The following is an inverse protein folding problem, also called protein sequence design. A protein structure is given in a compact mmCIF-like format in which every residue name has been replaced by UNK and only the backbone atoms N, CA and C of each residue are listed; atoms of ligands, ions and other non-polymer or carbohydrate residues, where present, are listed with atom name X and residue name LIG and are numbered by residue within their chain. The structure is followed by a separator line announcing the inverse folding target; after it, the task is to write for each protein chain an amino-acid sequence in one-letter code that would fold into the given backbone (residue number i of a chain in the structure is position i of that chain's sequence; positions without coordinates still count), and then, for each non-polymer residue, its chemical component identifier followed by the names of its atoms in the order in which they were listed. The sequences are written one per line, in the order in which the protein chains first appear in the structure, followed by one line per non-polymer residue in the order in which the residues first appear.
data_IF_187464516846
#
_entry.id   IF_187464516846
#
_cell.length_a   1.000
_cell.length_b   1.000
_cell.length_c   1.000
_cell.angle_alpha   90.00
_cell.angle_beta   90.00
_cell.angle_gamma   90.00
#
_symmetry.space_group_name_H-M   'P 1'
#
loop_
_entity.id
_entity.type
_entity.pdbx_description
1 polymer ?
#
# COMPACT_ATOMS: atom_id res chain seq x y z
N UNK A 1 1.51 -28.32 26.23
CA UNK A 1 1.58 -28.15 24.65
C UNK A 1 0.28 -27.43 24.10
N UNK A 2 0.83 -26.45 23.69
CA UNK A 2 0.05 -25.38 23.02
C UNK A 2 -0.52 -25.83 21.69
N UNK A 3 -1.61 -26.37 21.93
CA UNK A 3 -2.19 -26.76 20.46
C UNK A 3 -2.65 -25.78 19.28
N UNK A 4 -1.87 -25.50 18.06
CA UNK A 4 -2.54 -24.28 17.63
C UNK A 4 -3.17 -25.02 16.31
N UNK A 5 -4.09 -25.31 16.05
CA UNK A 5 -5.46 -25.44 15.50
C UNK A 5 -5.51 -23.96 14.58
N UNK A 6 -5.37 -24.32 12.72
CA UNK A 6 -5.00 -23.32 11.65
C UNK A 6 -6.35 -23.40 10.99
N UNK A 7 -7.02 -22.52 10.85
CA UNK A 7 -8.53 -22.65 9.88
C UNK A 7 -7.97 -21.17 8.58
N UNK A 8 -7.69 -21.94 7.73
CA UNK A 8 -7.49 -21.02 6.67
C UNK A 8 -8.69 -20.50 6.09
N UNK A 9 -10.07 -19.61 6.69
CA UNK A 9 -11.57 -19.57 5.51
C UNK A 9 -10.91 -19.22 4.53
N UNK A 10 -10.88 -19.82 3.71
CA UNK A 10 -10.90 -19.64 2.13
C UNK A 10 -12.20 -19.42 1.68
N UNK A 11 -12.34 -17.89 1.54
CA UNK A 11 -14.24 -17.23 0.91
C UNK A 11 -13.82 -17.19 -0.58
N UNK A 12 -14.16 -18.37 -1.18
CA UNK A 12 -13.94 -18.30 -2.82
C UNK A 12 -14.65 -19.62 -3.37
N UNK A 13 -16.20 -19.97 -3.34
CA UNK A 13 -16.99 -20.71 -4.30
C UNK A 13 -18.29 -20.62 -3.78
N UNK A 14 -18.94 -19.82 -4.05
CA UNK A 14 -20.31 -19.33 -3.92
C UNK A 14 -21.46 -20.12 -5.59
N UNK A 15 -21.71 -21.00 -5.61
CA UNK A 15 -22.55 -21.61 -7.01
C UNK A 15 -23.86 -21.02 -6.63
N UNK A 16 -24.46 -20.16 -7.54
CA UNK A 16 -25.66 -19.76 -7.33
C UNK A 16 -27.16 -20.72 -7.53
N UNK A 17 -27.92 -21.73 -6.26
CA UNK A 17 -28.64 -22.34 -6.60
C UNK A 17 -29.48 -21.39 -5.37
N UNK A 18 -30.76 -20.91 -6.37
CA UNK A 18 -31.78 -20.31 -5.97
C UNK A 18 -32.75 -21.02 -5.21
N UNK A 19 -32.96 -20.72 -4.22
CA UNK A 19 -34.14 -20.73 -3.35
C UNK A 19 -34.59 -19.47 -2.63
N UNK A 20 -35.93 -18.34 -2.53
CA UNK A 20 -36.18 -17.49 -1.91
C UNK A 20 -36.90 -17.99 -0.58
N UNK A 21 -36.17 -17.53 0.64
CA UNK A 21 -36.66 -17.14 2.14
C UNK A 21 -36.44 -15.47 2.19
N UNK A 22 -37.04 -14.83 2.60
CA UNK A 22 -36.72 -13.52 3.50
C UNK A 22 -36.60 -14.11 4.75
N UNK A 23 -34.99 -13.59 5.34
CA UNK A 23 -34.63 -13.20 6.65
C UNK A 23 -33.99 -12.43 6.23
N UNK A 24 -34.43 -11.20 7.05
CA UNK A 24 -33.50 -9.69 7.45
C UNK A 24 -32.73 -10.32 8.55
N UNK A 25 -31.89 -11.45 8.19
CA UNK A 25 -30.02 -11.45 9.05
C UNK A 25 -29.32 -10.29 8.54
N UNK A 26 -28.78 -9.55 8.93
CA UNK A 26 -27.92 -7.85 8.45
C UNK A 26 -26.47 -9.51 7.67
N UNK A 27 -26.36 -9.58 6.95
CA UNK A 27 -25.47 -10.15 6.50
C UNK A 27 -24.45 -9.99 6.43
N UNK A 28 -23.47 -10.25 7.80
CA UNK A 28 -22.43 -9.37 7.62
C UNK A 28 -21.16 -10.35 6.81
N UNK A 29 -21.31 -9.16 5.26
CA UNK A 29 -20.23 -8.99 4.49
C UNK A 29 -19.07 -9.39 5.19
N UNK A 30 -18.57 -10.81 4.49
CA UNK A 30 -17.32 -11.22 5.02
C UNK A 30 -16.22 -10.18 5.06
N UNK A 31 -15.86 -9.71 5.87
CA UNK A 31 -14.46 -8.88 6.24
C UNK A 31 -13.44 -9.05 5.80
N UNK A 32 -13.03 -8.52 5.19
CA UNK A 32 -11.73 -9.21 3.81
C UNK A 32 -10.72 -8.86 4.70
N UNK A 33 -9.87 -10.09 5.19
CA UNK A 33 -8.74 -10.17 6.08
C UNK A 33 -8.39 -11.15 6.69
N UNK A 34 -6.96 -11.57 7.45
CA UNK A 34 -7.01 -12.82 8.28
C UNK A 34 -7.21 -12.60 9.84
N UNK A 35 -7.62 -14.04 9.43
CA UNK A 35 -8.23 -14.34 11.14
C UNK A 35 -7.16 -15.13 11.59
N UNK A 36 -7.10 -15.60 12.68
CA UNK A 36 -6.22 -16.27 13.39
C UNK A 36 -6.92 -16.72 14.83
N UNK A 37 -6.75 -17.69 15.01
CA UNK A 37 -7.73 -18.84 16.17
C UNK A 37 -6.44 -19.35 16.85
N UNK A 38 -6.40 -18.96 18.31
CA UNK A 38 -5.72 -19.35 19.49
C UNK A 38 -6.51 -20.09 20.44
N UNK A 39 -6.29 -20.74 21.10
CA UNK A 39 -6.81 -21.26 22.69
C UNK A 39 -5.45 -21.03 24.09
N UNK A 40 -5.88 -20.20 24.55
CA UNK A 40 -4.82 -20.22 26.24
C UNK A 40 -5.76 -20.55 27.12
N UNK A 41 -5.35 -21.52 27.89
CA UNK A 41 -5.82 -22.05 28.83
C UNK A 41 -7.43 -22.15 28.56
N UNK A 42 -8.20 -21.93 29.58
CA UNK A 42 -9.71 -21.91 28.79
C UNK A 42 -10.28 -21.04 28.17
N UNK A 43 -9.62 -19.93 27.23
CA UNK A 43 -10.12 -18.85 26.36
C UNK A 43 -9.63 -19.51 25.08
N UNK A 44 -10.68 -19.32 24.28
CA UNK A 44 -10.65 -19.42 22.59
C UNK A 44 -10.69 -17.43 22.47
N UNK A 45 -9.26 -17.39 21.29
CA UNK A 45 -8.95 -16.08 21.09
C UNK A 45 -9.04 -16.29 19.75
N UNK A 46 -9.77 -15.02 19.32
CA UNK A 46 -9.95 -14.89 17.60
C UNK A 46 -9.10 -13.50 17.52
N UNK A 47 -8.44 -13.35 16.59
CA UNK A 47 -7.74 -11.99 16.15
C UNK A 47 -8.14 -11.80 14.74
N UNK A 48 -8.31 -10.47 14.34
CA UNK A 48 -8.60 -10.64 12.69
C UNK A 48 -7.74 -8.99 12.60
N UNK A 49 -6.79 -9.38 11.59
CA UNK A 49 -6.12 -8.42 10.54
C UNK A 49 -6.68 -7.65 9.37
N UNK A 50 -6.76 -6.52 8.89
CA UNK A 50 -7.69 -6.09 8.08
C UNK A 50 -6.43 -6.32 6.57
N UNK A 51 -7.21 -6.53 5.49
CA UNK A 51 -6.23 -6.27 3.94
C UNK A 51 -4.70 -5.81 4.17
N UNK A 52 -4.93 -4.51 4.75
CA UNK A 52 -3.88 -4.05 4.88
C UNK A 52 -3.23 -4.27 6.06
N UNK A 53 -2.30 -5.12 6.42
CA UNK A 53 -1.55 -5.91 7.67
C UNK A 53 -0.61 -4.58 8.02
N UNK A 54 -1.01 -3.70 8.35
CA UNK A 54 0.00 -2.12 8.77
C UNK A 54 0.17 -2.34 10.33
N UNK A 55 0.33 -3.42 11.38
CA UNK A 55 0.30 -3.19 12.25
C UNK A 55 -0.03 -4.86 13.61
N UNK A 56 -0.59 -4.29 14.30
CA UNK A 56 -1.16 -5.91 15.28
C UNK A 56 -2.84 -6.05 14.70
N UNK A 57 -3.82 -7.20 15.45
CA UNK A 57 -4.97 -7.02 15.06
C UNK A 57 -5.51 -5.55 14.84
N UNK A 58 -6.99 -5.63 14.29
CA UNK A 58 -8.06 -4.81 14.66
C UNK A 58 -8.92 -4.65 15.53
N UNK A 59 -9.20 -6.10 15.42
CA UNK A 59 -9.99 -6.55 16.40
C UNK A 59 -9.36 -8.17 17.15
N UNK A 60 -9.96 -8.14 18.67
CA UNK A 60 -9.52 -9.25 19.42
C UNK A 60 -11.16 -9.79 20.18
N UNK A 61 -11.07 -10.77 19.98
CA UNK A 61 -12.63 -11.72 20.49
C UNK A 61 -12.39 -12.80 21.62
N UNK A 62 -12.32 -12.74 22.71
CA UNK A 62 -12.41 -13.43 23.66
C UNK A 62 -13.86 -14.68 24.01
N UNK A 63 -13.40 -15.29 23.73
CA UNK A 63 -14.58 -16.48 24.15
C UNK A 63 -14.16 -17.63 25.46
N UNK A 64 -14.79 -18.04 25.78
CA UNK A 64 -14.50 -19.44 26.63
C UNK A 64 -14.23 -20.83 25.36
N UNK A 65 -13.48 -21.30 25.84
CA UNK A 65 -12.95 -22.56 24.70
C UNK A 65 -13.97 -24.08 24.67
N UNK A 66 -14.31 -24.15 23.55
CA UNK A 66 -16.18 -25.32 23.44
C UNK A 66 -15.36 -26.34 24.40
N UNK A 67 -14.30 -26.81 24.94
CA UNK A 67 -14.20 -28.06 25.73
C UNK A 67 -13.64 -27.21 27.54
N UNK A 68 -14.09 -26.36 27.78
CA UNK A 68 -13.38 -25.56 28.94
C UNK A 68 -15.19 -25.85 30.24
N UNK A 69 -14.83 -26.32 31.33
CA UNK A 69 -15.85 -26.45 32.14
C UNK A 69 -16.04 -25.12 33.02
N UNK A 70 -17.57 -24.72 33.53
CA UNK A 70 -17.87 -23.40 34.19
C UNK A 70 -16.97 -23.23 34.87
N UNK A 71 -16.26 -24.42 35.91
CA UNK A 71 -15.56 -23.60 37.18
C UNK A 71 -14.14 -23.03 36.32
N UNK A 72 -13.88 -23.28 35.25
CA UNK A 72 -12.46 -23.06 34.64
C UNK A 72 -12.75 -21.32 34.67
N UNK A 73 -13.65 -20.80 33.86
CA UNK A 73 -14.26 -19.56 33.23
C UNK A 73 -14.48 -18.66 34.88
N UNK A 74 -15.02 -19.05 35.79
CA UNK A 74 -15.16 -18.20 37.19
C UNK A 74 -14.63 -17.30 37.29
N UNK A 75 -13.11 -17.81 37.06
CA UNK A 75 -12.30 -16.51 37.69
C UNK A 75 -11.85 -15.47 36.76
N UNK A 76 -12.67 -15.11 34.85
CA UNK A 76 -12.89 -14.25 34.02
C UNK A 76 -11.31 -14.65 33.71
N UNK A 77 -11.48 -13.50 32.81
CA UNK A 77 -9.64 -13.13 31.69
C UNK A 77 -9.11 -12.68 32.52
N UNK A 78 -7.73 -13.41 32.36
CA UNK A 78 -6.68 -12.60 33.51
C UNK A 78 -5.76 -11.79 32.63
N UNK A 79 -4.77 -11.26 33.21
CA UNK A 79 -3.82 -10.45 33.38
C UNK A 79 -2.69 -11.82 31.93
N UNK A 80 -2.65 -12.05 32.83
CA UNK A 80 -2.05 -13.72 32.25
C UNK A 80 -1.79 -14.20 31.28
N UNK A 81 -3.12 -14.04 31.38
CA UNK A 81 -3.78 -14.77 30.03
C UNK A 81 -3.39 -14.00 28.31
N UNK A 82 -3.56 -12.46 28.97
CA UNK A 82 -3.59 -11.62 28.12
C UNK A 82 -2.38 -11.33 27.33
N UNK A 83 -0.83 -11.95 28.36
CA UNK A 83 0.16 -11.52 28.15
C UNK A 83 1.24 -12.73 27.54
N UNK A 84 0.10 -14.04 27.51
CA UNK A 84 0.34 -14.99 26.79
C UNK A 84 0.20 -14.93 25.48
N UNK A 85 -0.87 -13.91 25.44
CA UNK A 85 -0.61 -14.36 23.42
C UNK A 85 0.59 -13.38 22.57
N UNK A 86 0.83 -14.12 21.93
CA UNK A 86 2.39 -13.87 21.11
C UNK A 86 1.57 -13.11 20.02
N UNK A 87 1.66 -11.67 20.06
CA UNK A 87 0.91 -10.95 19.23
C UNK A 87 2.03 -10.23 17.61
N UNK A 88 3.04 -10.68 18.09
CA UNK A 88 4.59 -10.17 17.48
C UNK A 88 4.62 -11.36 16.56
N UNK A 89 4.23 -12.69 17.13
CA UNK A 89 4.48 -13.50 16.05
C UNK A 89 3.51 -14.06 15.44
N UNK A 90 2.02 -13.48 15.63
CA UNK A 90 0.98 -14.04 15.14
C UNK A 90 0.75 -12.91 13.74
N UNK A 91 1.57 -11.43 13.87
CA UNK A 91 1.11 -10.57 13.58
C UNK A 91 1.96 -10.86 12.12
N UNK A 92 3.28 -11.03 12.63
CA UNK A 92 4.17 -11.69 11.14
C UNK A 92 3.57 -12.74 10.51
N UNK A 93 2.50 -13.52 11.28
CA UNK A 93 2.36 -14.88 10.41
C UNK A 93 0.75 -13.97 9.61
N UNK A 94 0.12 -13.37 9.99
CA UNK A 94 -0.50 -13.13 9.39
C UNK A 94 -0.35 -11.81 8.32
N UNK A 95 0.76 -11.08 8.50
CA UNK A 95 1.43 -10.50 7.31
C UNK A 95 1.63 -11.90 6.25
N UNK A 96 2.39 -12.62 6.49
CA UNK A 96 2.50 -13.82 5.33
C UNK A 96 1.53 -14.54 4.97
N UNK A 97 0.43 -14.79 5.51
CA UNK A 97 -0.91 -15.20 4.50
C UNK A 97 -1.43 -14.02 4.24
N UNK A 98 -1.44 -13.12 4.54
CA UNK A 98 -1.95 -11.57 3.21
C UNK A 98 -1.22 -11.41 2.05
N UNK A 99 0.16 -11.38 1.99
CA UNK A 99 1.15 -11.32 1.47
C UNK A 99 1.36 -12.70 0.27
N UNK A 100 1.02 -13.68 0.93
CA UNK A 100 0.45 -14.85 0.20
C UNK A 100 -0.46 -14.80 -0.95
N UNK A 101 -1.55 -14.33 -0.17
CA UNK A 101 -3.06 -14.43 -0.53
C UNK A 101 -2.91 -12.87 -2.00
N UNK A 102 -1.97 -11.83 -1.75
CA UNK A 102 -2.40 -10.84 -2.66
C UNK A 102 -1.51 -11.23 -3.49
N UNK A 103 -0.16 -12.01 -3.32
CA UNK A 103 0.61 -12.31 -4.98
C UNK A 103 -0.30 -13.18 -5.73
N UNK A 104 -1.15 -14.17 -5.07
CA UNK A 104 -1.88 -15.15 -6.05
C UNK A 104 -3.45 -14.45 -6.86
N UNK A 105 -3.49 -12.99 -6.09
CA UNK A 105 -5.10 -12.71 -6.82
C UNK A 105 -4.74 -11.27 -7.36
N UNK A 106 -3.16 -11.24 -7.88
CA UNK A 106 -2.90 -9.77 -8.73
C UNK A 106 -1.92 -8.85 -7.89
N UNK A 107 -1.50 -9.05 -7.27
CA UNK A 107 -0.32 -8.33 -6.31
C UNK A 107 1.39 -8.27 -7.30
N UNK A 108 0.85 -9.73 -8.39
CA UNK A 108 2.03 -9.28 -9.17
C UNK A 108 2.34 -8.50 -10.09
N UNK A 109 1.11 -8.00 -10.53
CA UNK A 109 1.05 -6.40 -11.62
C UNK A 109 1.51 -5.14 -10.49
N UNK A 110 1.58 -5.22 -8.95
CA UNK A 110 1.87 -4.35 -8.66
C UNK A 110 3.58 -4.37 -8.35
N UNK A 111 4.05 -5.60 -7.77
CA UNK A 111 5.29 -6.18 -7.49
C UNK A 111 6.22 -5.87 -8.43
N UNK A 112 5.53 -6.43 -9.75
CA UNK A 112 6.03 -5.76 -11.33
C UNK A 112 6.48 -4.53 -11.67
N UNK A 113 5.02 -3.73 -11.50
CA UNK A 113 5.52 -2.36 -11.20
C UNK A 113 6.73 -1.91 -10.62
N UNK A 114 6.64 -2.40 -9.23
CA UNK A 114 7.56 -1.85 -8.48
C UNK A 114 9.07 -2.27 -9.00
N UNK A 115 9.29 -3.53 -9.63
CA UNK A 115 10.51 -3.96 -9.97
C UNK A 115 10.96 -3.04 -11.31
N UNK A 116 10.04 -2.75 -11.90
CA UNK A 116 10.45 -1.94 -12.70
C UNK A 116 10.40 -0.74 -12.75
N UNK A 117 10.19 0.09 -11.72
CA UNK A 117 10.30 1.26 -11.02
C UNK A 117 11.89 1.64 -10.55
N UNK A 118 12.23 0.39 -9.69
CA UNK A 118 13.38 0.24 -9.11
C UNK A 118 14.37 -0.03 -10.55
N UNK A 119 14.28 -1.04 -11.46
CA UNK A 119 14.90 -0.73 -12.55
C UNK A 119 15.28 0.44 -12.89
N UNK A 120 14.64 1.24 -13.41
CA UNK A 120 14.41 2.42 -13.93
C UNK A 120 15.12 3.60 -13.13
N UNK A 121 14.81 3.72 -11.82
CA UNK A 121 15.58 4.63 -10.95
C UNK A 121 17.21 3.94 -11.23
N UNK A 122 17.51 2.56 -11.06
CA UNK A 122 19.23 2.19 -11.34
C UNK A 122 19.51 2.77 -12.82
N UNK A 123 18.96 2.68 -13.81
CA UNK A 123 18.87 3.05 -15.04
C UNK A 123 19.39 4.65 -15.33
N UNK A 124 18.66 5.12 -14.89
CA UNK A 124 18.98 6.71 -14.26
C UNK A 124 19.96 7.02 -14.01
N UNK A 125 20.21 6.33 -12.70
CA UNK A 125 21.66 6.87 -11.53
C UNK A 125 22.56 6.18 -12.67
N UNK A 126 22.66 5.04 -13.46
CA UNK A 126 24.08 4.38 -14.78
C UNK A 126 23.95 5.55 -15.70
N UNK A 127 23.01 6.18 -16.10
CA UNK A 127 22.98 7.08 -17.36
C UNK A 127 23.67 8.54 -16.79
N UNK A 128 23.53 8.38 -15.55
CA UNK A 128 23.81 10.10 -15.03
C UNK A 128 24.12 9.96 -13.72
N UNK A 129 25.81 9.24 -13.48
CA UNK A 129 25.85 9.50 -11.55
C UNK A 129 26.52 10.34 -10.86
N UNK A 130 26.50 11.57 -11.46
CA UNK A 130 26.85 12.81 -11.17
C UNK A 130 26.34 13.65 -11.55
N UNK A 131 24.54 14.19 -11.05
CA UNK A 131 23.63 15.42 -11.73
C UNK A 131 24.37 16.74 -11.64
N UNK A 132 24.95 16.75 -11.32
CA UNK A 132 26.01 18.53 -11.03
C UNK A 132 25.11 19.24 -10.03
N UNK A 133 24.88 20.77 -10.35
CA UNK A 133 24.39 21.62 -9.26
C UNK A 133 22.41 21.12 -9.61
N UNK A 134 22.47 20.80 -10.89
CA UNK A 134 20.76 20.80 -10.82
C UNK A 134 20.20 19.75 -9.97
N UNK A 135 21.12 18.56 -9.83
CA UNK A 135 20.66 17.21 -9.00
C UNK A 135 19.70 16.83 -9.98
N UNK A 136 18.70 16.00 -9.73
CA UNK A 136 17.54 14.93 -10.25
C UNK A 136 16.28 15.51 -10.23
N UNK A 137 16.09 15.01 -11.39
CA UNK A 137 14.37 15.29 -11.82
C UNK A 137 13.59 15.19 -10.48
N UNK A 138 12.24 15.47 -10.25
CA UNK A 138 11.23 15.23 -8.80
C UNK A 138 10.88 13.79 -9.80
N UNK A 139 10.46 13.51 -10.68
CA UNK A 139 10.00 12.43 -11.44
C UNK A 139 11.21 11.26 -10.73
N UNK A 140 12.33 11.47 -10.95
CA UNK A 140 12.96 10.55 -10.16
C UNK A 140 12.42 9.98 -8.50
N UNK A 141 12.69 11.27 -7.47
CA UNK A 141 12.35 11.50 -6.66
C UNK A 141 11.05 10.75 -6.01
N UNK A 142 9.81 10.95 -7.00
CA UNK A 142 8.79 10.07 -6.96
C UNK A 142 8.70 8.89 -7.32
N UNK A 143 9.28 8.54 -7.84
CA UNK A 143 10.02 6.95 -7.95
C UNK A 143 10.61 6.02 -7.29
N UNK A 144 11.31 7.09 -6.51
CA UNK A 144 12.30 6.38 -5.11
C UNK A 144 10.89 6.29 -3.79
N UNK A 145 10.12 7.48 -4.13
CA UNK A 145 9.04 7.64 -2.97
C UNK A 145 7.94 6.46 -3.06
N UNK A 146 7.92 6.15 -4.71
CA UNK A 146 6.50 4.58 -4.90
C UNK A 146 7.38 3.49 -4.34
N UNK A 147 8.81 3.15 -4.58
CA UNK A 147 9.20 2.06 -4.03
C UNK A 147 9.68 2.30 -2.50
N UNK A 148 9.34 3.31 -1.91
CA UNK A 148 9.89 2.91 -0.65
C UNK A 148 8.88 3.03 0.19
N UNK A 149 7.77 3.24 -0.31
CA UNK A 149 6.51 3.38 0.27
C UNK A 149 6.16 1.95 0.34
N UNK A 150 5.96 1.38 -1.05
CA UNK A 150 5.70 -0.20 -0.70
C UNK A 150 5.94 -0.81 0.02
N UNK A 151 7.72 -0.87 -0.12
CA UNK A 151 8.42 -1.43 1.42
C UNK A 151 7.92 -1.09 2.82
N UNK A 152 7.58 -0.03 2.81
CA UNK A 152 6.83 0.20 4.02
C UNK A 152 5.66 -0.24 4.67
N UNK A 153 4.66 -0.03 3.10
CA UNK A 153 3.50 -0.70 3.41
C UNK A 153 3.52 -2.36 3.54
N UNK A 154 4.28 -2.98 2.91
CA UNK A 154 4.70 -4.25 2.92
C UNK A 154 5.70 -4.73 4.40
N UNK A 155 5.58 -3.84 5.45
CA UNK A 155 5.93 -3.86 6.53
C UNK A 155 7.37 -4.65 6.99
N UNK A 156 8.38 -4.59 5.97
CA UNK A 156 9.70 -4.56 5.78
C UNK A 156 10.16 -4.07 7.09
N UNK A 157 11.48 -4.05 8.31
CA UNK A 157 11.80 -3.61 8.95
C UNK A 157 13.12 -2.51 8.66
N UNK A 158 13.47 -2.56 7.36
CA UNK A 158 13.93 -1.92 7.18
C UNK A 158 14.35 -1.19 5.65
N UNK A 159 13.21 -0.56 5.32
CA UNK A 159 12.88 -0.40 3.57
C UNK A 159 13.72 0.46 3.10
N UNK A 160 14.78 1.30 3.77
CA UNK A 160 15.91 1.92 2.76
C UNK A 160 16.64 1.15 2.58
N UNK A 161 17.23 -0.17 3.43
CA UNK A 161 17.87 -1.10 2.76
C UNK A 161 17.70 -1.77 1.25
N UNK A 162 16.21 -2.05 1.87
CA UNK A 162 15.29 -2.79 1.02
C UNK A 162 15.15 -2.03 -0.81
N UNK A 163 15.57 -0.58 -0.42
CA UNK A 163 15.20 0.25 -1.73
C UNK A 163 16.83 0.13 -2.51
N UNK A 164 17.83 0.17 -1.59
CA UNK A 164 18.97 0.14 -1.75
C UNK A 164 19.46 -1.02 -2.71
N UNK A 165 19.11 -2.03 -2.00
CA UNK A 165 19.30 -3.66 -2.86
C UNK A 165 18.30 -3.47 -4.06
N UNK A 166 17.10 -3.01 -4.10
CA UNK A 166 16.71 -3.14 -5.45
C UNK A 166 16.85 -2.06 -6.52
N UNK A 167 17.68 -1.23 -6.50
CA UNK A 167 17.93 -0.20 -6.87
C UNK A 167 19.55 -0.50 -7.22
N UNK A 168 20.31 -1.44 -6.87
CA UNK A 168 21.88 -1.69 -7.02
C UNK A 168 22.56 -0.44 -6.52
N UNK A 169 22.44 0.15 -5.32
CA UNK A 169 23.23 0.79 -5.20
C UNK A 169 23.69 0.90 -3.68
N UNK A 170 24.20 2.19 -3.13
CA UNK A 170 24.47 2.06 -1.60
C UNK A 170 23.69 2.23 -0.91
N UNK A 171 23.26 1.99 0.79
CA UNK A 171 22.50 2.23 1.60
C UNK A 171 22.54 3.63 1.76
N UNK A 172 23.71 4.40 1.92
CA UNK A 172 23.41 5.96 2.13
C UNK A 172 23.04 6.47 1.28
N UNK A 173 23.38 6.28 0.12
CA UNK A 173 22.77 7.09 -1.51
C UNK A 173 21.16 6.92 -1.23
N UNK A 174 20.78 5.47 -1.06
CA UNK A 174 18.94 5.99 -0.95
C UNK A 174 18.45 6.06 0.41
N UNK A 175 19.58 6.25 1.01
CA UNK A 175 18.68 7.03 2.36
C UNK A 175 18.43 8.77 2.28
N UNK A 176 19.67 9.00 1.28
CA UNK A 176 19.41 10.64 1.11
C UNK A 176 18.43 10.82 -0.33
N UNK A 177 18.34 9.92 -1.01
CA UNK A 177 17.19 9.87 -1.84
C UNK A 177 15.58 10.10 -0.88
N UNK A 178 15.57 9.24 -0.40
CA UNK A 178 13.93 8.99 0.34
C UNK A 178 14.31 10.61 1.33
N UNK A 179 15.49 11.46 2.14
CA UNK A 179 15.49 12.56 2.52
C UNK A 179 14.65 13.38 1.65
N UNK A 180 15.40 13.20 0.54
CA UNK A 180 15.54 14.37 -0.33
C UNK A 180 13.78 14.59 -1.27
N UNK A 181 13.34 13.17 -1.39
CA UNK A 181 12.40 13.28 -2.13
C UNK A 181 10.96 13.79 -0.45
N UNK A 182 11.25 13.55 0.66
CA UNK A 182 10.73 14.31 2.01
C UNK A 182 10.60 15.75 1.89
N UNK A 183 11.71 16.51 1.41
CA UNK A 183 12.53 17.66 1.17
C UNK A 183 11.34 19.04 0.15
N UNK A 184 11.27 17.42 -0.87
CA UNK A 184 9.87 17.74 -2.12
C UNK A 184 8.82 17.63 -1.79
N UNK A 185 8.24 17.21 -0.81
CA UNK A 185 7.11 16.63 -0.46
C UNK A 185 6.00 15.99 -1.10
N UNK A 186 7.16 14.78 -2.06
CA UNK A 186 7.05 13.84 -2.59
C UNK A 186 6.78 12.51 -1.63
N UNK A 187 7.28 12.41 -0.44
CA UNK A 187 6.85 11.66 0.59
C UNK A 187 6.21 12.54 2.19
N UNK A 188 4.80 12.13 2.76
CA UNK A 188 4.94 12.44 4.07
C UNK A 188 6.20 12.55 4.88
N UNK A 189 6.13 13.67 5.81
CA UNK A 189 7.41 13.39 7.20
C UNK A 189 7.07 12.44 7.69
N UNK A 190 8.17 12.13 8.77
CA UNK A 190 8.45 10.75 9.72
C UNK A 190 7.60 11.29 10.62
N UNK A 191 6.52 10.92 10.74
CA UNK A 191 6.34 11.08 12.38
C UNK A 191 6.43 10.35 13.39
N UNK A 192 6.62 10.76 14.59
CA UNK A 192 7.55 10.09 15.81
C UNK A 192 6.92 8.78 15.57
N UNK A 193 7.95 7.55 16.05
CA UNK A 193 7.37 6.20 15.66
C UNK A 193 6.76 5.85 14.58
N UNK A 194 6.41 5.89 13.77
CA UNK A 194 6.47 5.66 11.66
C UNK A 194 6.74 5.63 11.21
N UNK A 195 7.87 4.74 10.29
CA UNK A 195 8.02 5.29 9.44
C UNK A 195 7.16 6.29 8.30
N UNK A 196 7.11 7.43 8.05
CA UNK A 196 6.31 8.12 7.02
C UNK A 196 6.82 7.61 5.80
N UNK A 197 6.01 6.83 5.34
CA UNK A 197 5.87 5.97 4.11
C UNK A 197 4.73 6.95 2.96
N UNK A 198 3.74 7.44 3.28
CA UNK A 198 2.98 8.02 2.50
C UNK A 198 3.15 8.65 1.06
N UNK A 199 3.08 8.29 0.11
CA UNK A 199 2.25 9.40 -0.92
C UNK A 199 1.77 10.50 -0.64
N UNK A 200 2.47 11.71 -1.25
CA UNK A 200 1.82 12.84 -1.74
C UNK A 200 0.86 12.79 -2.18
N UNK A 201 -0.35 13.97 -2.52
CA UNK A 201 -0.93 13.66 -3.92
C UNK A 201 -0.12 14.44 -4.97
N UNK A 202 1.23 14.92 -4.75
CA UNK A 202 1.69 15.28 -5.66
C UNK A 202 2.62 14.45 -6.36
N UNK A 203 3.13 13.43 -5.59
CA UNK A 203 3.79 12.14 -5.80
C UNK A 203 3.14 11.52 -7.06
N UNK A 204 1.65 11.25 -6.41
CA UNK A 204 0.78 10.33 -7.50
C UNK A 204 0.64 11.22 -8.51
N UNK A 205 0.60 11.99 -8.72
CA UNK A 205 0.55 13.53 -9.84
C UNK A 205 1.47 13.20 -11.25
N UNK A 206 2.36 12.83 -10.45
CA UNK A 206 3.91 12.94 -11.10
C UNK A 206 3.81 11.54 -12.07
N UNK A 207 3.64 10.20 -11.10
CA UNK A 207 4.04 9.01 -11.21
C UNK A 207 2.06 8.91 -12.77
N UNK A 208 1.18 9.29 -12.54
CA UNK A 208 0.38 9.36 -13.24
C UNK A 208 0.76 9.96 -14.86
N UNK A 209 1.05 10.98 -14.45
CA UNK A 209 1.94 11.51 -15.72
C UNK A 209 2.93 10.88 -16.70
N UNK A 210 3.62 9.86 -15.98
CA UNK A 210 4.60 8.82 -16.37
C UNK A 210 4.00 7.98 -16.55
N UNK A 211 2.84 7.71 -17.42
CA UNK A 211 2.70 6.50 -18.22
C UNK A 211 3.67 5.38 -18.34
N UNK A 212 2.70 4.78 -17.09
CA UNK A 212 4.08 3.76 -16.55
C UNK A 212 3.23 2.08 -17.34
N UNK A 213 2.96 2.44 -18.80
CA UNK A 213 2.26 1.25 -19.26
C UNK A 213 1.88 0.48 -18.74
N UNK A 214 0.72 0.31 -17.60
CA UNK A 214 -0.44 0.00 -17.60
C UNK A 214 -1.66 0.70 -17.98
N UNK A 215 -1.75 -0.10 -19.21
CA UNK A 215 -2.88 -0.05 -20.50
C UNK A 215 -4.31 0.70 -19.43
N UNK A 216 -4.40 1.69 -18.83
CA UNK A 216 -5.68 2.20 -18.89
C UNK A 216 -6.52 2.21 -19.98
N UNK A 217 -6.80 1.63 -21.01
CA UNK A 217 -7.54 2.01 -21.99
C UNK A 217 -8.05 3.70 -21.56
N UNK A 218 -7.75 4.62 -22.41
CA UNK A 218 -8.58 5.29 -22.04
C UNK A 218 -10.03 5.66 -22.74
N UNK A 219 -10.49 5.10 -21.91
CA UNK A 219 -12.45 5.43 -22.44
C UNK A 219 -12.39 6.40 -22.94
N UNK A 220 -12.54 6.65 -24.18
CA UNK A 220 -12.89 7.58 -25.17
C UNK A 220 -13.71 8.53 -24.53
N UNK A 221 -14.11 9.72 -24.23
CA UNK A 221 -15.31 10.46 -23.97
C UNK A 221 -15.68 10.76 -25.35
N UNK A 222 -16.89 10.92 -25.74
CA UNK A 222 -17.10 11.21 -27.40
C UNK A 222 -16.99 12.56 -27.51
N UNK A 223 -16.28 13.19 -28.63
CA UNK A 223 -15.73 14.25 -29.01
C UNK A 223 -16.72 15.10 -28.86
N UNK A 224 -16.44 15.95 -28.14
CA UNK A 224 -17.30 17.06 -27.72
C UNK A 224 -16.31 19.00 -28.33
N UNK A 225 -17.07 18.87 -29.63
CA UNK A 225 -17.07 20.25 -30.29
C UNK A 225 -15.67 21.14 -30.54
N UNK A 226 -15.73 21.34 -31.28
CA UNK A 226 -14.63 22.56 -32.10
C UNK A 226 -14.82 23.76 -31.47
N UNK A 227 -14.11 24.14 -30.95
CA UNK A 227 -14.04 25.86 -30.26
C UNK A 227 -13.50 26.98 -31.50
N UNK A 228 -14.60 27.66 -32.33
CA UNK A 228 -14.45 28.54 -33.13
C UNK A 228 -12.81 29.27 -33.16
N UNK A 229 -12.20 29.48 -34.67
CA UNK A 229 -10.78 30.30 -34.16
C UNK A 229 -11.09 31.68 -33.85
N UNK A 230 -10.34 31.94 -33.12
CA UNK A 230 -10.33 33.93 -32.99
C UNK A 230 -10.35 35.03 -34.00
N UNK A 231 -11.05 35.51 -34.31
CA UNK A 231 -10.77 36.96 -35.28
C UNK A 231 -9.78 37.38 -35.60
N UNK A 232 -9.72 37.59 -36.78
CA UNK A 232 -7.88 38.19 -37.31
C UNK A 232 -7.78 39.36 -36.56
N UNK A 233 -6.76 39.76 -36.38
CA UNK A 233 -6.43 41.25 -35.72
C UNK A 233 -5.94 42.02 -37.49
N UNK A 234 -7.20 42.95 -38.00
CA UNK A 234 -6.20 43.66 -38.43
C UNK A 234 -4.94 44.45 -38.13
N UNK A 235 -4.12 44.08 -39.16
CA UNK A 235 -2.79 44.95 -38.59
C UNK A 235 -2.90 46.40 -39.39
N UNK A 236 -3.22 47.62 -39.15
CA UNK A 236 -3.62 48.92 -39.71
C UNK A 236 -1.93 49.13 -40.22
N UNK A 237 -2.27 49.78 -41.27
CA UNK A 237 -0.88 50.57 -41.95
C UNK A 237 -0.86 51.63 -41.17
N UNK A 238 0.85 51.34 -40.41
CA UNK A 238 1.79 52.31 -40.28
C UNK A 238 1.79 53.85 -41.20
N UNK A 239 0.87 54.87 -41.34
CA UNK A 239 1.27 56.23 -41.88
C UNK A 239 2.36 56.68 -41.51
N UNK A 240 3.62 56.74 -42.70
CA UNK A 240 4.27 57.89 -43.02
C UNK A 240 3.92 59.00 -42.36
N UNK A 241 5.25 59.72 -41.59
CA UNK A 241 5.06 61.02 -41.91
C UNK A 241 6.56 61.54 -41.92
N UNK A 242 6.70 61.91 -43.18
CA UNK A 242 7.54 63.01 -44.15
C UNK A 242 6.89 63.93 -43.96
N UNK A 243 7.31 65.02 -43.13
CA UNK A 243 8.10 66.68 -43.35
C UNK A 243 8.02 67.27 -42.31
N UNK A 244 9.29 68.00 -42.20
CA UNK A 244 9.72 68.95 -41.66
C UNK A 244 11.38 69.14 -41.84
#
# INVERSE_FOLDING_TARGET
MQSLERTVVDSGGVSPEMAAEDNGGEEEQPVDGVEQDLVIGPWQITMRWSSAVTGGPTELTIKPAATTSSDATTRGITVSTLRAIPLTQLSREARAISSAVSRAQGGDALAEAIVFMARRIGQEVQANPRPGRAGRSDEFFALVAAVYSWYVDSGYSDPVRQLADACDCKWRVAANWVRLAREKDLLAPAVERRAGGLLTERALRILESVDYGISHEPTVAPTSSAAPPPPARSISPVGGNEQG
#
